data_IF_114937566435
#
_entry.id   IF_114937566435
#
_cell.length_a   1.000
_cell.length_b   1.000
_cell.length_c   1.000
_cell.angle_alpha   90.00
_cell.angle_beta   90.00
_cell.angle_gamma   90.00
#
_symmetry.space_group_name_H-M   'P 1'
#
loop_
_entity.id
_entity.type
_entity.pdbx_description
1 polymer ?
#
# COMPACT_ATOMS: atom_id res chain seq x y z
N UNK A 1 -21.71 -19.08 -19.85
CA UNK A 1 -20.73 -18.72 -20.92
C UNK A 1 -20.38 -17.22 -20.81
N UNK A 2 -21.06 -16.21 -20.40
CA UNK A 2 -20.85 -14.93 -20.43
C UNK A 2 -19.77 -14.23 -19.36
N UNK A 3 -19.68 -14.48 -18.69
CA UNK A 3 -18.93 -14.21 -16.59
C UNK A 3 -17.83 -14.42 -17.39
N UNK A 4 -17.04 -15.80 -17.99
CA UNK A 4 -16.17 -15.98 -18.16
C UNK A 4 -15.22 -15.34 -19.63
N UNK A 5 -15.91 -14.09 -20.08
CA UNK A 5 -15.60 -13.41 -21.12
C UNK A 5 -16.12 -12.39 -20.66
N UNK A 6 -16.62 -11.61 -20.06
CA UNK A 6 -16.62 -10.38 -19.38
C UNK A 6 -15.28 -10.39 -18.63
N UNK A 7 -14.87 -11.69 -17.79
CA UNK A 7 -13.61 -11.84 -16.65
C UNK A 7 -12.30 -11.34 -17.88
N UNK A 8 -12.30 -12.12 -18.91
CA UNK A 8 -11.67 -11.95 -20.01
C UNK A 8 -11.17 -10.46 -20.63
N UNK A 9 -12.04 -10.10 -20.77
CA UNK A 9 -12.59 -9.20 -21.63
C UNK A 9 -11.19 -7.53 -20.12
N UNK A 10 -11.80 -7.57 -18.81
CA UNK A 10 -11.67 -6.49 -17.87
C UNK A 10 -9.71 -7.04 -17.74
N UNK A 11 -9.63 -8.40 -17.85
CA UNK A 11 -8.00 -8.72 -17.74
C UNK A 11 -7.27 -8.26 -19.27
N UNK A 12 -7.82 -8.28 -20.34
CA UNK A 12 -7.58 -7.43 -21.73
C UNK A 12 -7.24 -6.25 -21.40
N UNK A 13 -8.27 -5.43 -20.88
CA UNK A 13 -8.21 -4.23 -20.27
C UNK A 13 -7.08 -3.59 -19.48
N UNK A 14 -7.29 -4.33 -18.47
CA UNK A 14 -6.10 -4.12 -16.98
C UNK A 14 -4.72 -4.27 -17.90
N UNK A 15 -4.66 -5.86 -18.96
CA UNK A 15 -3.25 -5.64 -19.53
C UNK A 15 -2.70 -4.53 -20.40
N UNK A 16 -3.73 -4.14 -21.17
CA UNK A 16 -3.44 -2.99 -21.79
C UNK A 16 -3.13 -1.27 -21.56
N UNK A 17 -4.22 -1.18 -20.08
CA UNK A 17 -3.82 0.26 -18.85
C UNK A 17 -2.34 -0.68 -18.87
N UNK A 18 -2.48 -1.20 -18.06
CA UNK A 18 -0.79 -1.37 -17.39
C UNK A 18 0.33 -1.49 -18.43
N UNK A 19 0.26 -1.74 -19.81
CA UNK A 19 1.44 -1.56 -20.34
C UNK A 19 1.61 -0.10 -21.22
N UNK A 20 0.97 0.74 -20.41
CA UNK A 20 0.86 2.00 -20.98
C UNK A 20 1.41 3.22 -19.32
N UNK A 21 1.75 2.85 -18.52
CA UNK A 21 2.05 3.42 -17.75
C UNK A 21 3.13 3.93 -17.53
N UNK A 22 3.40 4.94 -17.63
CA UNK A 22 4.62 5.59 -16.82
C UNK A 22 5.09 5.86 -15.67
N UNK A 23 6.09 5.71 -14.84
CA UNK A 23 6.43 5.97 -13.50
C UNK A 23 5.53 6.92 -12.92
N UNK A 24 5.39 8.04 -13.88
CA UNK A 24 4.73 9.42 -13.21
C UNK A 24 3.23 8.75 -13.22
N UNK A 25 2.52 8.48 -14.05
CA UNK A 25 1.41 7.94 -13.99
C UNK A 25 1.21 6.95 -12.79
N UNK A 26 2.21 6.29 -12.47
CA UNK A 26 1.70 5.25 -11.21
C UNK A 26 1.47 6.15 -10.09
N UNK A 27 3.06 7.40 -9.93
CA UNK A 27 2.65 7.87 -8.35
C UNK A 27 1.81 8.62 -8.79
N UNK A 28 1.11 9.28 -9.70
CA UNK A 28 0.13 9.81 -10.18
C UNK A 28 -1.23 9.45 -9.45
N UNK A 29 -1.47 7.72 -9.30
CA UNK A 29 -2.28 7.05 -8.82
C UNK A 29 -1.96 7.41 -7.59
N UNK A 30 -1.00 6.90 -6.91
CA UNK A 30 -1.01 6.24 -5.82
C UNK A 30 -1.33 7.81 -4.72
N UNK A 31 -0.59 8.88 -5.21
CA UNK A 31 -0.99 9.90 -4.36
C UNK A 31 -2.40 10.74 -5.00
N UNK A 32 -2.89 10.53 -5.54
CA UNK A 32 -4.68 10.59 -5.68
C UNK A 32 -4.81 9.88 -4.47
N UNK A 33 -5.15 8.46 -4.54
CA UNK A 33 -5.52 7.20 -3.21
C UNK A 33 -5.07 8.35 -2.07
N UNK A 34 -3.70 8.50 -1.43
CA UNK A 34 -3.20 9.03 -0.73
C UNK A 34 -4.56 10.17 -0.30
N UNK A 35 -4.64 11.26 -0.91
CA UNK A 35 -5.40 12.63 -0.58
C UNK A 35 -6.85 11.92 -0.45
N UNK A 36 -7.42 10.97 -0.84
CA UNK A 36 -8.61 10.47 -0.77
C UNK A 36 -8.83 9.85 0.39
N UNK A 37 -8.18 8.69 0.56
CA UNK A 37 -8.62 7.33 1.44
C UNK A 37 -8.73 8.47 3.23
N UNK A 38 -8.13 8.63 3.43
CA UNK A 38 -8.00 9.79 4.39
C UNK A 38 -9.16 10.34 4.92
N UNK A 39 -9.96 11.06 4.03
CA UNK A 39 -11.39 11.35 3.94
C UNK A 39 -12.10 10.26 4.24
N UNK A 40 -12.32 9.48 3.31
CA UNK A 40 -13.16 8.64 3.21
C UNK A 40 -13.57 7.60 4.03
N UNK A 41 -12.41 7.43 4.56
CA UNK A 41 -12.24 6.11 5.79
C UNK A 41 -12.36 7.23 7.33
N UNK A 42 -12.11 8.47 7.26
CA UNK A 42 -12.02 9.28 8.33
C UNK A 42 -11.40 8.94 9.21
N UNK A 43 -9.61 9.14 8.98
CA UNK A 43 -9.32 8.84 9.72
C UNK A 43 -7.70 9.83 9.34
N UNK A 44 -6.73 9.91 10.41
CA UNK A 44 -5.74 11.26 10.39
C UNK A 44 -5.10 11.17 9.65
N UNK A 45 -4.12 9.38 9.16
CA UNK A 45 -3.30 8.98 7.85
C UNK A 45 -4.06 8.15 7.29
N UNK A 46 -3.48 8.02 5.78
CA UNK A 46 -3.35 6.46 5.32
C UNK A 46 -1.58 6.65 4.53
N UNK A 47 -1.38 5.42 4.91
CA UNK A 47 -0.01 5.09 4.17
C UNK A 47 -0.06 3.17 2.67
N UNK A 48 0.04 3.85 1.80
CA UNK A 48 0.04 3.13 0.60
C UNK A 48 1.67 2.03 0.88
N UNK A 49 1.59 1.01 1.18
CA UNK A 49 2.90 0.19 1.42
C UNK A 49 3.22 -0.83 -0.01
N UNK A 50 4.51 -1.06 -0.80
CA UNK A 50 4.63 -1.63 -2.05
C UNK A 50 5.70 -2.23 -1.98
N UNK A 51 6.02 -3.18 -2.07
CA UNK A 51 6.73 -4.78 -1.86
C UNK A 51 7.62 -4.67 -3.05
N UNK A 52 8.63 -4.33 -3.16
CA UNK A 52 9.51 -4.80 -4.07
C UNK A 52 9.89 -6.26 -4.22
N UNK A 53 9.26 -7.16 -5.38
CA UNK A 53 9.44 -8.89 -5.49
C UNK A 53 10.83 -9.38 -5.19
N UNK A 54 11.94 -8.74 -5.30
CA UNK A 54 13.24 -9.39 -5.01
C UNK A 54 13.82 -8.75 -4.12
N UNK A 55 13.03 -7.73 -3.20
CA UNK A 55 13.64 -7.35 -1.96
C UNK A 55 13.00 -7.58 -0.94
N UNK A 56 13.46 -7.96 0.50
CA UNK A 56 13.16 -8.69 1.45
C UNK A 56 12.97 -7.69 1.64
N UNK A 57 13.48 -6.44 2.35
CA UNK A 57 13.43 -5.31 3.12
C UNK A 57 12.61 -4.31 2.25
N UNK A 58 12.56 -3.83 1.16
CA UNK A 58 11.89 -2.22 0.20
C UNK A 58 10.90 -2.78 0.59
N UNK A 59 9.97 -1.54 1.31
CA UNK A 59 8.58 -1.34 1.17
C UNK A 59 8.33 -0.13 0.81
N UNK A 60 8.12 1.12 -0.39
CA UNK A 60 7.88 2.38 -0.68
C UNK A 60 6.66 2.38 0.19
N UNK A 61 6.61 3.68 1.49
CA UNK A 61 5.58 4.38 1.89
C UNK A 61 5.55 5.71 0.99
N UNK A 62 3.79 5.47 0.03
CA UNK A 62 3.21 6.90 0.15
C UNK A 62 2.27 7.11 0.95
N UNK A 63 2.85 8.36 2.07
CA UNK A 63 2.00 8.45 3.04
C UNK A 63 1.64 9.79 3.18
N UNK A 64 0.16 10.16 3.83
CA UNK A 64 -1.09 11.35 4.03
C UNK A 64 0.52 12.28 4.52
N UNK A 65 0.83 13.45 3.87
CA UNK A 65 1.96 14.61 4.43
C UNK A 65 2.83 14.18 4.07
N UNK A 66 3.64 12.94 3.37
CA UNK A 66 4.99 12.86 3.14
C UNK A 66 5.03 13.53 1.60
N UNK A 67 6.24 14.18 1.28
CA UNK A 67 6.78 14.67 0.17
C UNK A 67 7.43 13.58 -0.42
N UNK A 68 7.37 12.79 -0.74
CA UNK A 68 8.45 11.72 -1.59
C UNK A 68 9.31 11.33 -0.76
N UNK A 69 8.93 11.01 0.78
CA UNK A 69 9.71 10.41 1.53
C UNK A 69 9.66 8.68 1.59
N UNK A 70 10.57 7.98 1.47
CA UNK A 70 10.59 6.61 1.44
C UNK A 70 10.67 6.42 2.76
N UNK A 71 9.76 5.77 3.70
CA UNK A 71 9.67 4.80 5.17
C UNK A 71 10.00 3.30 4.71
N UNK A 72 11.29 2.79 5.33
CA UNK A 72 11.57 1.24 5.38
C UNK A 72 11.04 0.68 6.69
N UNK A 73 10.24 0.28 6.29
CA UNK A 73 9.45 -0.79 7.39
C UNK A 73 10.15 -2.26 7.93
N UNK A 74 10.68 -2.45 8.39
CA UNK A 74 11.00 -3.96 8.73
C UNK A 74 9.45 -5.10 8.53
N UNK A 75 10.08 -6.39 7.93
CA UNK A 75 9.16 -7.11 7.29
C UNK A 75 8.83 -7.75 9.22
N UNK A 76 9.82 -8.20 9.86
CA UNK A 76 9.60 -8.69 10.98
C UNK A 76 9.22 -8.04 12.26
N UNK A 77 8.47 -7.61 13.25
CA UNK A 77 8.06 -6.85 14.24
C UNK A 77 6.89 -5.66 13.78
N UNK A 78 6.92 -5.57 12.55
CA UNK A 78 6.17 -3.65 12.17
C UNK A 78 4.44 -4.65 11.51
N UNK A 79 3.47 -3.81 11.60
CA UNK A 79 1.83 -4.10 11.67
C UNK A 79 1.51 -4.72 10.03
N UNK A 80 2.70 -4.19 9.48
CA UNK A 80 2.97 -4.11 8.07
C UNK A 80 2.88 -5.59 7.52
N UNK A 81 4.56 -5.92 7.57
CA UNK A 81 4.77 -7.17 7.80
C UNK A 81 3.83 -8.47 8.26
N UNK A 82 2.92 -8.21 8.92
CA UNK A 82 2.25 -9.22 9.82
C UNK A 82 0.90 -8.79 8.38
N UNK A 83 0.54 -8.00 7.70
CA UNK A 83 -0.31 -8.17 7.02
C UNK A 83 0.18 -8.60 5.83
N UNK A 84 1.18 -8.70 5.48
CA UNK A 84 1.65 -9.62 4.51
C UNK A 84 2.19 -10.80 4.61
N UNK A 85 2.16 -10.93 5.77
CA UNK A 85 2.25 -12.28 5.90
C UNK A 85 0.87 -12.94 5.90
N UNK A 86 0.15 -12.18 6.71
CA UNK A 86 -1.17 -13.23 7.22
C UNK A 86 -2.43 -13.27 5.84
N UNK A 87 -1.91 -12.21 5.04
CA UNK A 87 -2.75 -11.98 3.57
C UNK A 87 -3.77 -11.24 3.95
N UNK A 88 -4.39 -10.70 5.08
CA UNK A 88 -5.46 -10.66 6.10
C UNK A 88 -5.65 -9.19 6.35
N UNK A 89 -6.56 -8.71 6.58
CA UNK A 89 -6.52 -6.91 7.06
C UNK A 89 -6.71 -7.39 8.90
N UNK A 90 -5.54 -5.94 9.26
CA UNK A 90 -5.44 -6.01 10.83
C UNK A 90 -5.43 -4.83 11.09
N UNK A 91 -6.62 -5.08 12.56
CA UNK A 91 -6.72 -3.62 13.20
C UNK A 91 -5.98 -4.19 14.89
N UNK A 92 -5.30 -3.26 14.95
CA UNK A 92 -4.53 -3.28 16.40
C UNK A 92 -4.67 -1.61 16.92
N UNK A 93 -5.19 -1.78 18.17
CA UNK A 93 -5.61 -0.83 18.92
C UNK A 93 -4.81 -0.76 20.08
N UNK A 94 -4.69 0.77 20.37
CA UNK A 94 -3.47 1.25 21.69
C UNK A 94 -2.06 0.79 21.40
N UNK A 95 -1.51 1.03 20.07
CA UNK A 95 -0.51 0.72 19.87
C UNK A 95 1.15 1.53 20.45
N UNK A 96 0.61 2.36 21.27
CA UNK A 96 1.77 2.75 21.95
C UNK A 96 2.03 2.33 23.27
N UNK A 97 1.02 1.59 23.36
CA UNK A 97 1.27 0.53 24.59
C UNK A 97 2.14 -0.90 24.27
N UNK A 98 2.27 -1.13 23.36
CA UNK A 98 2.87 -2.35 22.79
C UNK A 98 4.37 -2.16 22.16
N UNK A 99 5.61 -2.59 22.56
CA UNK A 99 6.70 -2.52 21.95
C UNK A 99 6.72 -3.01 20.53
N UNK A 100 7.24 -1.63 19.75
CA UNK A 100 7.10 -2.39 18.09
C UNK A 100 7.96 -1.38 17.12
N UNK A 101 8.07 -1.51 16.32
CA UNK A 101 8.78 -0.88 15.42
C UNK A 101 8.51 0.89 15.29
N UNK A 102 7.02 0.91 15.42
CA UNK A 102 6.66 2.50 15.63
C UNK A 102 7.20 3.21 16.67
N UNK A 103 7.76 2.59 17.84
CA UNK A 103 8.48 3.36 18.84
C UNK A 103 9.40 3.71 18.18
N UNK A 104 10.39 2.84 17.66
CA UNK A 104 11.78 3.22 16.63
C UNK A 104 11.75 4.39 15.87
N UNK A 105 10.69 5.04 15.03
CA UNK A 105 10.06 5.42 14.31
C UNK A 105 9.87 6.86 14.41
N UNK A 106 9.09 6.79 15.36
CA UNK A 106 8.77 7.95 16.11
C UNK A 106 10.06 9.38 16.51
#
# INVERSE_FOLDING_TARGET
MELKNHVKMLRRRLAHVGRRWTVDEYNSLVMFYIKVLPKLMQVERCAIFLKEAESDSLVSIYGTGLEKNMIEAPLEGSMVGTVMRNGGSVIENDLHEKNGYHILAD
#
